data_IF_617118582300
#
_entry.id   IF_617118582300
#
_cell.length_a   1.000
_cell.length_b   1.000
_cell.length_c   1.000
_cell.angle_alpha   90.00
_cell.angle_beta   90.00
_cell.angle_gamma   90.00
#
_symmetry.space_group_name_H-M   'P 1'
#
loop_
_entity.id
_entity.type
_entity.pdbx_description
1 polymer ?
#
# COMPACT_ATOMS: atom_id res chain seq x y z
N UNK A 1 -61.31 -35.06 -11.94
CA UNK A 1 -59.84 -35.62 -10.65
C UNK A 1 -59.90 -34.23 -10.00
N UNK A 2 -60.13 -34.27 -8.70
CA UNK A 2 -59.77 -33.36 -7.69
C UNK A 2 -58.47 -33.53 -7.03
N UNK A 3 -57.87 -32.50 -7.55
CA UNK A 3 -56.39 -32.69 -7.25
C UNK A 3 -56.23 -32.39 -5.75
N UNK A 4 -57.08 -32.90 -4.86
CA UNK A 4 -56.62 -32.18 -3.68
C UNK A 4 -55.46 -33.04 -3.20
N UNK A 5 -54.60 -32.40 -2.39
CA UNK A 5 -53.08 -32.34 -1.92
C UNK A 5 -53.21 -32.91 -0.27
N UNK A 6 -53.68 -34.27 -0.30
CA UNK A 6 -53.39 -34.63 1.02
C UNK A 6 -52.53 -35.12 1.88
N UNK A 7 -52.30 -34.72 3.21
CA UNK A 7 -51.11 -34.71 3.98
C UNK A 7 -50.02 -35.93 3.91
N UNK A 8 -51.12 -37.02 3.37
CA UNK A 8 -50.50 -38.51 3.63
C UNK A 8 -49.54 -38.28 2.02
N UNK A 9 -49.96 -37.83 1.15
CA UNK A 9 -49.62 -37.67 -0.19
C UNK A 9 -48.27 -36.98 -0.03
N UNK A 10 -48.09 -35.95 0.86
CA UNK A 10 -47.49 -34.65 0.91
C UNK A 10 -45.78 -36.07 1.55
N UNK A 11 -46.40 -36.57 2.67
CA UNK A 11 -45.62 -37.01 3.91
C UNK A 11 -44.75 -38.25 2.59
N UNK A 12 -45.64 -39.10 1.91
CA UNK A 12 -44.88 -39.82 0.61
C UNK A 12 -43.80 -39.59 -0.07
N UNK A 13 -44.12 -38.08 -0.95
CA UNK A 13 -42.97 -37.54 -1.69
C UNK A 13 -41.92 -36.77 -1.26
N UNK A 14 -42.20 -36.52 0.18
CA UNK A 14 -41.13 -36.11 0.96
C UNK A 14 -40.17 -37.08 1.41
N UNK A 15 -40.36 -38.53 1.63
CA UNK A 15 -39.89 -39.46 1.79
C UNK A 15 -39.43 -40.17 1.00
N UNK A 16 -39.77 -40.19 -0.22
CA UNK A 16 -39.17 -41.05 -1.58
C UNK A 16 -38.28 -39.60 -2.34
N UNK A 17 -38.18 -38.16 -2.46
CA UNK A 17 -37.45 -37.47 -3.04
C UNK A 17 -36.79 -36.25 -2.01
N UNK A 18 -37.00 -36.95 -0.87
CA UNK A 18 -36.19 -35.86 0.15
C UNK A 18 -34.57 -35.89 -0.44
N UNK A 19 -33.65 -36.92 -0.86
CA UNK A 19 -32.73 -36.34 -1.47
C UNK A 19 -32.22 -35.28 -2.28
N UNK A 20 -33.13 -35.68 -3.81
CA UNK A 20 -33.11 -35.04 -4.43
C UNK A 20 -34.00 -33.11 -3.83
N UNK A 21 -34.44 -33.24 -3.13
CA UNK A 21 -34.53 -31.53 -2.79
C UNK A 21 -33.24 -31.37 -1.69
N UNK A 22 -32.53 -31.96 -1.25
CA UNK A 22 -30.86 -31.70 -0.71
C UNK A 22 -30.61 -31.27 -1.87
N UNK A 23 -30.26 -32.45 -2.52
CA UNK A 23 -29.80 -32.21 -3.87
C UNK A 23 -29.84 -30.93 -4.69
N UNK A 24 -31.15 -30.38 -4.65
CA UNK A 24 -31.18 -29.06 -5.54
C UNK A 24 -31.32 -28.22 -4.51
N UNK A 25 -31.42 -28.06 -3.29
CA UNK A 25 -31.04 -27.18 -2.15
C UNK A 25 -29.21 -26.76 -1.91
N UNK A 26 -28.77 -28.19 -2.28
CA UNK A 26 -27.32 -27.69 -2.25
C UNK A 26 -26.73 -27.22 -3.76
N UNK A 27 -27.21 -27.53 -5.05
CA UNK A 27 -27.42 -26.93 -6.63
C UNK A 27 -27.35 -24.83 -5.98
N UNK A 28 -28.33 -25.06 -5.72
CA UNK A 28 -28.73 -23.67 -5.86
C UNK A 28 -28.13 -22.80 -4.42
N UNK A 29 -27.52 -23.45 -3.56
CA UNK A 29 -27.05 -22.53 -2.46
C UNK A 29 -25.51 -22.31 -3.36
N UNK A 30 -25.00 -23.48 -4.14
CA UNK A 30 -23.49 -23.73 -5.68
C UNK A 30 -24.05 -22.64 -6.33
N UNK A 31 -24.91 -22.46 -6.61
CA UNK A 31 -25.36 -21.56 -7.94
C UNK A 31 -25.32 -20.12 -7.43
N UNK A 32 -25.70 -19.63 -6.08
CA UNK A 32 -25.63 -18.26 -5.17
C UNK A 32 -24.73 -18.17 -4.94
N UNK A 33 -24.10 -18.92 -4.12
CA UNK A 33 -22.26 -18.61 -4.53
C UNK A 33 -21.39 -18.58 -5.13
N UNK A 34 -21.58 -19.12 -6.16
CA UNK A 34 -20.82 -18.79 -7.78
C UNK A 34 -21.57 -17.47 -8.09
N UNK A 35 -22.64 -17.07 -8.65
CA UNK A 35 -23.36 -15.88 -8.59
C UNK A 35 -22.73 -14.78 -7.29
N UNK A 36 -22.57 -14.69 -6.55
CA UNK A 36 -21.86 -13.50 -5.49
C UNK A 36 -20.51 -14.26 -5.28
N UNK A 37 -19.53 -14.84 -6.12
CA UNK A 37 -17.95 -15.06 -5.97
C UNK A 37 -17.90 -14.06 -7.46
N UNK A 38 -18.81 -14.09 -8.79
CA UNK A 38 -18.72 -13.79 -9.86
C UNK A 38 -19.19 -12.34 -10.16
N UNK A 39 -20.19 -12.18 -9.63
CA UNK A 39 -21.00 -10.65 -9.33
C UNK A 39 -20.71 -9.66 -8.27
N UNK A 40 -19.54 -10.15 -7.39
CA UNK A 40 -18.86 -8.84 -6.30
C UNK A 40 -17.83 -7.99 -7.70
N UNK A 41 -17.98 -7.28 -7.27
CA UNK A 41 -16.65 -5.94 -8.02
C UNK A 41 -15.60 -5.78 -7.38
N UNK A 42 -14.52 -7.60 -7.44
CA UNK A 42 -13.13 -7.22 -7.00
C UNK A 42 -13.02 -5.96 -6.97
N UNK A 43 -12.16 -5.57 -6.37
CA UNK A 43 -11.30 -4.18 -6.10
C UNK A 43 -9.97 -4.59 -6.98
N UNK A 44 -9.66 -3.70 -7.79
CA UNK A 44 -8.31 -4.58 -7.99
C UNK A 44 -7.25 -3.65 -7.43
N UNK A 45 -5.79 -3.95 -6.81
CA UNK A 45 -4.97 -3.88 -6.30
C UNK A 45 -4.41 -2.36 -6.03
N UNK A 46 -4.53 -1.53 -7.16
CA UNK A 46 -4.32 -0.10 -7.46
C UNK A 46 -5.60 0.74 -6.27
N UNK A 47 -7.13 -0.19 -6.22
CA UNK A 47 -8.32 0.76 -5.71
C UNK A 47 -8.33 0.57 -4.42
N UNK A 48 -7.18 -0.49 -3.82
CA UNK A 48 -7.24 -0.46 -2.15
C UNK A 48 -5.99 -0.04 -1.75
N UNK A 49 -5.84 1.21 -1.20
CA UNK A 49 -5.09 1.53 -0.59
C UNK A 49 -4.59 1.01 0.92
N UNK A 50 -3.47 0.16 1.47
CA UNK A 50 -3.04 -0.84 2.35
C UNK A 50 -1.89 -0.03 3.61
N UNK A 51 -2.30 0.51 4.46
CA UNK A 51 -1.25 0.75 5.63
C UNK A 51 -1.12 -0.33 6.36
N UNK A 52 0.60 -0.89 6.51
CA UNK A 52 0.62 -1.74 7.62
C UNK A 52 1.21 -0.99 9.04
N UNK A 53 1.24 -1.66 9.54
CA UNK A 53 2.15 -1.53 11.18
C UNK A 53 2.55 -2.76 11.37
N UNK A 54 4.09 -2.90 11.36
CA UNK A 54 4.67 -3.98 11.44
C UNK A 54 4.74 -4.59 13.27
N UNK A 55 5.47 -5.60 13.61
CA UNK A 55 5.15 -6.09 14.67
C UNK A 55 5.62 -4.97 15.64
N UNK A 56 5.18 -4.65 17.06
CA UNK A 56 5.37 -4.04 17.98
C UNK A 56 5.18 -2.54 17.34
N UNK A 57 5.01 -1.44 16.33
CA UNK A 57 4.23 -0.86 15.82
C UNK A 57 3.37 -0.40 16.52
N UNK A 58 2.21 0.69 16.80
CA UNK A 58 0.97 0.65 17.46
C UNK A 58 0.34 1.76 16.71
N UNK A 59 -0.66 1.47 15.94
CA UNK A 59 -1.49 2.79 15.59
C UNK A 59 -2.25 3.58 16.59
N UNK A 60 -1.99 4.72 17.44
CA UNK A 60 -2.64 5.26 18.23
C UNK A 60 -3.39 5.88 17.87
N UNK A 61 -3.82 6.65 16.44
CA UNK A 61 -5.11 7.85 16.10
C UNK A 61 -5.53 7.44 14.72
N UNK A 62 -5.73 6.36 14.43
CA UNK A 62 -6.50 6.35 12.99
C UNK A 62 -7.53 7.12 12.59
N UNK A 63 -8.26 7.28 13.62
CA UNK A 63 -8.95 8.54 12.65
C UNK A 63 -8.03 9.99 12.60
N UNK A 64 -7.32 10.48 13.39
CA UNK A 64 -6.65 11.30 12.78
C UNK A 64 -5.85 11.10 11.67
N UNK A 65 -5.11 10.16 10.90
CA UNK A 65 -4.70 9.58 10.11
C UNK A 65 -5.88 9.84 8.48
N UNK A 66 -6.66 9.09 9.11
CA UNK A 66 -7.90 9.30 8.02
C UNK A 66 -8.52 10.39 7.89
N UNK A 67 -8.45 11.56 8.92
CA UNK A 67 -8.59 12.52 8.76
C UNK A 67 -7.77 13.55 7.91
N UNK A 68 -6.90 13.44 8.27
CA UNK A 68 -5.13 14.01 7.20
C UNK A 68 -5.49 13.72 5.84
N UNK A 69 -6.04 12.23 5.71
CA UNK A 69 -5.67 11.81 3.81
C UNK A 69 -7.10 12.56 3.26
N UNK A 70 -8.44 12.35 4.00
CA UNK A 70 -9.72 13.02 3.46
C UNK A 70 -9.50 14.32 3.57
N UNK A 71 -8.93 15.00 4.77
CA UNK A 71 -8.84 16.75 4.34
C UNK A 71 -8.29 17.02 3.20
N UNK A 72 -6.55 16.70 2.90
CA UNK A 72 -5.86 17.12 2.19
C UNK A 72 -6.27 16.45 0.68
N UNK A 73 -7.15 15.99 0.55
CA UNK A 73 -7.78 15.21 -0.96
C UNK A 73 -6.30 14.00 -1.57
N UNK A 74 -5.68 13.74 -0.42
CA UNK A 74 -4.16 12.96 -0.26
C UNK A 74 -4.24 12.09 -1.13
N UNK A 75 -5.25 10.71 -1.52
CA UNK A 75 -5.10 9.91 -2.30
C UNK A 75 -6.52 10.24 -3.40
N UNK A 76 -5.76 10.12 -4.77
CA UNK A 76 -6.99 10.16 -5.70
C UNK A 76 -8.11 9.10 -6.32
N UNK A 77 -8.87 9.70 -6.92
CA UNK A 77 -10.49 9.39 -7.13
C UNK A 77 -10.24 7.53 -7.28
N UNK A 78 -9.03 7.09 -7.61
CA UNK A 78 -8.54 5.86 -7.91
C UNK A 78 -8.52 5.01 -6.33
N UNK A 79 -8.53 5.43 -5.24
CA UNK A 79 -8.33 4.22 -3.90
C UNK A 79 -9.83 4.46 -3.39
N UNK A 80 -10.44 3.59 -3.55
CA UNK A 80 -11.92 3.38 -3.21
C UNK A 80 -12.11 3.01 -1.40
N UNK A 81 -10.90 1.91 -1.30
CA UNK A 81 -10.76 1.74 -0.26
C UNK A 81 -9.44 1.95 0.84
N UNK A 82 -9.57 2.61 1.68
CA UNK A 82 -8.07 3.10 2.36
C UNK A 82 -8.18 1.57 3.86
N UNK A 83 -7.50 1.08 3.89
CA UNK A 83 -7.21 -0.18 5.04
C UNK A 83 -5.87 0.05 6.29
N UNK A 84 -6.33 -0.57 7.04
CA UNK A 84 -4.91 0.04 7.85
C UNK A 84 -5.41 -0.96 9.15
N UNK A 85 -3.67 -2.44 8.79
CA UNK A 85 -3.76 -3.26 10.00
C UNK A 85 -2.50 -3.23 10.46
N UNK A 86 -2.42 -3.68 12.05
CA UNK A 86 -1.51 -4.07 12.32
C UNK A 86 -1.18 -5.40 12.31
N UNK A 87 0.15 -5.75 11.93
CA UNK A 87 1.03 -7.52 11.25
C UNK A 87 1.44 -8.17 12.90
N UNK A 88 0.94 -9.55 12.68
CA UNK A 88 1.10 -10.14 13.70
C UNK A 88 2.73 -10.15 13.58
N UNK A 89 3.38 -11.04 14.81
CA UNK A 89 4.54 -11.29 14.96
C UNK A 89 4.70 -12.61 14.13
N UNK A 90 3.88 -13.30 13.46
CA UNK A 90 3.80 -14.66 13.04
C UNK A 90 4.56 -13.98 11.07
N UNK A 91 5.75 -14.76 11.22
CA UNK A 91 6.91 -14.08 10.11
C UNK A 91 6.67 -14.53 8.44
N UNK A 92 5.75 -15.09 8.57
CA UNK A 92 4.64 -15.89 7.39
C UNK A 92 3.64 -14.53 6.70
N UNK A 93 3.14 -13.67 7.65
CA UNK A 93 1.55 -13.06 6.56
C UNK A 93 2.09 -12.32 6.10
N UNK A 94 3.05 -11.33 6.63
CA UNK A 94 3.11 -10.07 5.46
C UNK A 94 4.03 -10.77 4.25
N UNK A 95 4.98 -11.82 4.80
CA UNK A 95 5.54 -12.08 3.25
C UNK A 95 4.33 -12.69 2.19
N UNK A 96 3.72 -13.38 2.93
CA UNK A 96 2.74 -13.59 2.18
C UNK A 96 1.87 -12.76 1.43
N UNK A 97 1.72 -11.97 1.68
CA UNK A 97 0.68 -10.64 1.46
C UNK A 97 1.76 -9.94 0.24
N UNK A 98 2.50 -9.80 0.54
CA UNK A 98 3.61 -9.11 -0.50
C UNK A 98 3.51 -9.82 -1.47
N UNK A 99 3.95 -11.29 -1.61
CA UNK A 99 3.60 -12.47 -2.83
C UNK A 99 2.94 -11.91 -3.46
N UNK A 100 1.35 -11.59 -2.72
CA UNK A 100 0.20 -11.38 -3.39
C UNK A 100 0.40 -9.73 -4.64
N UNK A 101 0.86 -8.60 -4.24
CA UNK A 101 1.13 -7.42 -4.17
C UNK A 101 -0.02 -6.76 -3.01
N UNK A 102 -0.43 -7.37 -2.37
CA UNK A 102 -1.23 -6.64 -1.33
C UNK A 102 -0.49 -5.67 -0.30
N UNK A 103 -0.70 -4.36 0.15
CA UNK A 103 0.25 -3.37 0.86
C UNK A 103 0.92 -2.56 0.26
N UNK A 104 0.82 -1.02 0.88
CA UNK A 104 1.54 0.20 0.04
C UNK A 104 2.29 0.89 1.27
N UNK A 105 2.10 0.99 1.74
CA UNK A 105 3.04 1.21 3.10
C UNK A 105 3.15 0.17 4.36
N UNK A 106 4.30 0.47 5.22
CA UNK A 106 4.75 0.06 6.15
C UNK A 106 5.37 1.09 7.17
N UNK A 107 4.60 1.13 8.86
CA UNK A 107 5.39 1.23 9.79
C UNK A 107 6.37 0.42 10.44
N UNK A 108 7.53 0.48 10.06
CA UNK A 108 8.33 -0.22 10.79
C UNK A 108 9.01 0.22 11.72
N UNK A 109 10.06 -0.81 12.85
CA UNK A 109 11.01 -0.35 13.93
C UNK A 109 12.15 -0.63 13.57
N UNK A 110 12.98 0.99 13.87
CA UNK A 110 14.39 0.56 14.05
C UNK A 110 15.03 0.49 14.63
N UNK A 111 14.49 0.36 16.26
CA UNK A 111 15.21 -0.18 17.40
C UNK A 111 15.28 -2.27 17.13
N UNK A 112 16.58 -2.09 17.50
CA UNK A 112 16.82 -3.45 17.75
C UNK A 112 16.24 -4.68 18.65
N UNK A 113 15.35 -5.60 18.05
CA UNK A 113 14.85 -6.76 18.93
C UNK A 113 15.82 -6.80 20.46
N UNK A 114 15.46 -6.83 21.43
CA UNK A 114 15.92 -7.09 22.35
C UNK A 114 15.32 -8.38 23.25
N UNK A 115 15.91 -9.04 24.03
CA UNK A 115 15.83 -10.36 24.48
C UNK A 115 16.79 -11.41 24.23
N UNK A 116 16.03 -12.87 24.19
CA UNK A 116 16.96 -14.39 23.83
C UNK A 116 16.91 -14.80 22.23
N UNK A 117 17.81 -15.40 21.90
CA UNK A 117 17.01 -16.08 20.46
C UNK A 117 17.67 -15.65 19.31
N UNK A 118 17.40 -16.15 18.34
CA UNK A 118 18.09 -16.13 16.78
C UNK A 118 17.91 -14.86 16.71
N UNK A 119 16.88 -14.47 17.31
CA UNK A 119 16.34 -12.73 15.86
C UNK A 119 16.94 -11.66 17.35
N UNK A 120 17.69 -11.70 18.32
CA UNK A 120 17.77 -10.78 18.94
C UNK A 120 18.96 -9.77 18.30
N UNK A 121 18.78 -8.35 18.22
CA UNK A 121 20.07 -7.57 17.82
C UNK A 121 19.52 -7.74 16.02
N UNK A 122 18.19 -8.05 15.45
CA UNK A 122 18.11 -7.49 14.17
C UNK A 122 16.75 -6.28 14.58
N UNK A 123 16.95 -5.46 13.52
CA UNK A 123 16.12 -4.52 13.39
C UNK A 123 15.10 -4.98 12.13
N UNK A 124 13.96 -4.63 12.52
CA UNK A 124 12.62 -5.04 11.60
C UNK A 124 12.60 -4.74 10.43
N UNK A 125 12.77 -3.02 9.76
CA UNK A 125 13.04 -2.27 8.60
C UNK A 125 13.96 -2.43 8.14
N UNK A 126 15.30 -3.10 8.07
CA UNK A 126 15.93 -3.94 7.76
C UNK A 126 15.70 -5.05 7.21
N UNK A 127 14.79 -6.22 7.88
CA UNK A 127 14.78 -7.58 7.36
C UNK A 127 13.45 -7.65 6.10
N UNK A 128 12.57 -6.64 6.53
CA UNK A 128 11.88 -6.11 5.56
C UNK A 128 12.39 -5.54 3.87
N UNK A 129 13.53 -5.00 4.11
CA UNK A 129 14.25 -4.51 2.76
C UNK A 129 14.84 -5.35 2.42
N UNK A 130 15.77 -6.24 3.05
CA UNK A 130 15.99 -7.51 2.73
C UNK A 130 15.46 -8.42 1.94
N UNK A 131 14.11 -8.66 2.55
CA UNK A 131 12.89 -9.41 1.72
C UNK A 131 12.32 -8.97 0.53
N UNK A 132 12.88 -7.74 0.06
CA UNK A 132 13.08 -7.15 -1.54
C UNK A 132 11.43 -6.80 -2.15
N UNK A 133 10.83 -6.21 -1.05
CA UNK A 133 9.38 -5.25 -1.45
C UNK A 133 9.39 -4.30 -1.32
N UNK A 134 10.40 -3.88 -0.78
CA UNK A 134 10.93 -1.90 -0.24
C UNK A 134 11.48 -1.49 -1.16
N UNK A 135 10.64 -0.51 -1.95
CA UNK A 135 11.20 0.42 -2.54
C UNK A 135 12.14 1.54 -2.24
N UNK A 136 13.28 1.89 -3.39
CA UNK A 136 14.23 2.20 -2.72
C UNK A 136 13.78 3.91 -2.95
N UNK A 137 13.98 5.16 -2.66
CA UNK A 137 13.17 6.27 -2.30
C UNK A 137 13.42 7.19 -3.97
N UNK A 138 14.85 6.66 -4.78
CA UNK A 138 15.33 7.64 -5.64
C UNK A 138 15.01 6.95 -7.01
N UNK A 139 15.48 5.45 -6.42
CA UNK A 139 14.43 4.80 -7.85
C UNK A 139 12.74 5.09 -7.79
N UNK A 140 12.04 5.13 -6.42
CA UNK A 140 10.55 5.20 -6.81
C UNK A 140 10.25 7.15 -7.37
N UNK A 141 11.24 7.87 -7.32
CA UNK A 141 11.42 9.27 -7.98
C UNK A 141 11.72 9.03 -9.26
N UNK A 142 12.91 8.45 -9.45
CA UNK A 142 12.59 8.10 -11.20
C UNK A 142 11.76 7.58 -11.92
N UNK A 143 11.10 6.53 -11.50
CA UNK A 143 10.11 6.05 -12.09
C UNK A 143 8.78 6.85 -12.00
N UNK A 144 8.11 7.66 -10.94
CA UNK A 144 7.51 8.34 -10.91
C UNK A 144 7.74 9.95 -12.35
N UNK A 145 9.51 10.25 -12.32
CA UNK A 145 9.39 11.19 -13.41
C UNK A 145 9.20 10.48 -14.75
N UNK A 146 9.69 9.21 -14.51
CA UNK A 146 9.61 8.28 -16.21
C UNK A 146 7.85 8.28 -16.33
N UNK A 147 6.74 7.72 -15.56
CA UNK A 147 5.71 7.57 -15.58
C UNK A 147 4.98 8.98 -15.72
N UNK A 148 5.58 10.07 -15.41
CA UNK A 148 4.41 11.34 -16.01
C UNK A 148 5.20 11.76 -17.68
N UNK A 149 6.15 11.53 -17.51
CA UNK A 149 7.14 11.94 -19.07
C UNK A 149 5.83 11.40 -20.35
N UNK A 150 5.32 10.03 -19.83
CA UNK A 150 4.39 8.78 -20.80
C UNK A 150 3.18 10.22 -20.94
N UNK A 151 2.83 11.24 -20.14
CA UNK A 151 1.92 11.94 -20.39
C UNK A 151 2.17 13.69 -20.98
N UNK A 152 3.22 13.70 -21.43
CA UNK A 152 3.57 14.93 -21.50
C UNK A 152 4.07 14.86 -23.14
N UNK A 153 4.14 16.04 -23.87
CA UNK A 153 4.38 16.66 -25.14
C UNK A 153 6.16 16.46 -24.94
N UNK A 154 6.63 16.43 -26.19
CA UNK A 154 8.05 16.66 -26.50
C UNK A 154 8.20 18.78 -26.13
N UNK A 155 7.16 19.30 -26.16
CA UNK A 155 7.86 20.73 -25.51
C UNK A 155 7.50 20.55 -23.14
N UNK A 156 7.04 19.61 -22.78
CA UNK A 156 6.78 19.60 -21.34
C UNK A 156 5.67 19.73 -21.11
N UNK A 157 4.48 20.07 -22.36
CA UNK A 157 2.72 20.35 -21.73
C UNK A 157 2.04 18.96 -21.84
N UNK A 158 1.16 19.18 -20.78
CA UNK A 158 0.41 18.00 -20.74
C UNK A 158 -0.55 17.66 -22.31
N UNK A 159 -0.08 16.05 -22.40
CA UNK A 159 -0.75 15.48 -23.37
C UNK A 159 -2.41 14.70 -23.17
N UNK A 160 -3.41 16.10 -23.06
CA UNK A 160 -4.68 15.43 -22.74
C UNK A 160 -5.14 13.94 -23.78
N UNK A 161 -4.80 13.81 -25.14
CA UNK A 161 -5.15 12.48 -25.64
C UNK A 161 -4.38 11.24 -25.28
N UNK A 162 -3.22 11.43 -24.45
CA UNK A 162 -2.53 10.48 -24.04
C UNK A 162 -3.03 9.91 -22.47
N UNK A 163 -3.41 11.09 -21.66
CA UNK A 163 -4.18 10.66 -20.15
C UNK A 163 -5.45 10.01 -19.88
N UNK A 164 -5.94 10.53 -21.18
CA UNK A 164 -7.64 9.65 -21.83
C UNK A 164 -7.98 8.10 -22.44
N UNK A 165 -6.51 8.13 -23.27
CA UNK A 165 -6.29 6.99 -23.41
C UNK A 165 -6.03 6.37 -22.24
N UNK A 166 -5.45 6.64 -21.75
CA UNK A 166 -5.01 5.76 -20.28
C UNK A 166 -5.77 5.11 -19.75
N UNK A 167 -6.63 6.60 -19.49
CA UNK A 167 -7.77 6.48 -18.04
C UNK A 167 -8.95 5.75 -18.90
N UNK A 168 -9.08 5.75 -20.23
CA UNK A 168 -10.22 5.00 -21.04
C UNK A 168 -9.65 3.35 -20.48
N UNK A 169 -8.63 2.96 -20.80
CA UNK A 169 -7.78 1.63 -20.91
C UNK A 169 -7.82 0.96 -19.40
N UNK A 170 -7.32 1.73 -18.66
CA UNK A 170 -7.94 1.42 -17.37
C UNK A 170 -9.19 1.07 -16.63
N UNK A 171 -9.46 2.59 -16.53
CA UNK A 171 -10.92 2.29 -16.36
C UNK A 171 -12.42 2.46 -16.97
N UNK A 172 -11.79 2.46 -18.18
CA UNK A 172 -13.24 2.58 -19.01
C UNK A 172 -14.46 1.74 -18.94
N UNK A 173 -14.19 0.51 -17.86
CA UNK A 173 -14.91 -0.33 -17.80
C UNK A 173 -15.85 -0.49 -16.40
N UNK A 174 -15.19 0.75 -15.52
CA UNK A 174 -15.29 0.50 -14.04
C UNK A 174 -16.81 0.94 -14.16
N UNK A 175 -17.35 0.59 -12.88
CA UNK A 175 -18.73 0.75 -12.76
C UNK A 175 -18.91 2.55 -12.46
N UNK A 176 -18.13 2.99 -12.00
CA UNK A 176 -18.01 4.30 -11.70
C UNK A 176 -18.21 5.36 -12.61
N UNK A 177 -17.66 5.40 -14.07
CA UNK A 177 -17.58 5.83 -15.11
C UNK A 177 -18.68 5.05 -16.52
N UNK A 178 -19.62 4.77 -16.25
CA UNK A 178 -20.71 4.20 -17.05
C UNK A 178 -21.21 4.97 -18.33
N UNK A 179 -21.45 6.38 -17.79
CA UNK A 179 -21.88 7.05 -18.44
C UNK A 179 -21.35 7.96 -19.24
N UNK A 180 -21.40 8.85 -20.21
CA UNK A 180 -20.59 9.75 -21.11
C UNK A 180 -20.57 11.02 -19.56
N UNK A 181 -21.09 11.27 -19.05
CA UNK A 181 -20.74 12.29 -18.32
C UNK A 181 -19.53 12.06 -16.91
N UNK A 182 -20.22 10.62 -16.98
CA UNK A 182 -19.07 9.98 -15.73
C UNK A 182 -17.87 10.07 -16.25
N UNK A 183 -17.52 9.34 -17.36
CA UNK A 183 -16.25 9.47 -18.25
C UNK A 183 -15.57 10.54 -18.57
N UNK A 184 -16.35 11.48 -18.60
CA UNK A 184 -15.85 12.91 -19.04
C UNK A 184 -15.46 13.58 -17.86
N UNK A 185 -15.99 13.51 -16.57
CA UNK A 185 -15.31 13.71 -15.40
C UNK A 185 -14.37 12.97 -14.70
N UNK A 186 -14.40 11.60 -14.82
CA UNK A 186 -13.36 10.56 -14.27
C UNK A 186 -12.21 11.12 -15.31
N UNK A 187 -12.26 11.84 -16.60
CA UNK A 187 -10.71 12.16 -17.70
C UNK A 187 -10.25 13.30 -16.90
N UNK A 188 -10.81 14.17 -16.25
CA UNK A 188 -10.70 15.70 -15.59
C UNK A 188 -10.19 15.04 -14.37
N UNK A 189 -10.44 14.29 -13.62
CA UNK A 189 -10.05 14.12 -12.48
C UNK A 189 -8.92 13.16 -12.73
N UNK A 190 -8.21 12.25 -13.60
CA UNK A 190 -7.06 11.75 -13.77
C UNK A 190 -6.45 12.75 -14.32
N UNK A 191 -6.27 14.01 -15.11
CA UNK A 191 -5.85 15.19 -15.47
C UNK A 191 -5.08 15.64 -14.59
N UNK A 192 -5.88 16.20 -13.13
CA UNK A 192 -5.67 16.55 -11.78
C UNK A 192 -4.97 16.07 -11.14
N UNK A 193 -4.97 14.62 -11.16
CA UNK A 193 -4.42 13.73 -10.15
C UNK A 193 -2.79 13.32 -10.78
N UNK A 194 -2.82 13.78 -11.95
CA UNK A 194 -1.50 13.88 -12.85
C UNK A 194 -0.50 15.12 -12.23
N UNK A 195 -1.08 16.07 -12.22
CA UNK A 195 -0.65 17.40 -12.33
C UNK A 195 -0.80 17.57 -10.40
N UNK A 196 -1.11 16.76 -10.06
CA UNK A 196 -1.46 16.73 -8.15
C UNK A 196 0.48 15.84 -8.18
N UNK A 197 0.15 14.74 -8.87
CA UNK A 197 1.60 14.04 -8.82
C UNK A 197 2.99 14.60 -8.96
N UNK A 198 2.72 15.84 -10.11
CA UNK A 198 3.84 16.27 -10.54
C UNK A 198 4.13 17.17 -9.49
N UNK A 199 3.56 17.87 -8.37
CA UNK A 199 3.34 18.87 -7.12
C UNK A 199 4.20 17.78 -6.48
N UNK A 200 3.46 16.91 -6.12
CA UNK A 200 3.82 15.90 -5.16
C UNK A 200 5.04 15.12 -5.05
N UNK A 201 5.68 15.12 -6.25
CA UNK A 201 6.74 14.73 -6.63
C UNK A 201 8.46 15.70 -6.25
N UNK A 202 7.48 16.75 -6.71
CA UNK A 202 8.94 18.07 -6.39
C UNK A 202 8.82 18.28 -4.60
N UNK A 203 7.76 18.38 -3.97
CA UNK A 203 7.71 18.45 -2.19
C UNK A 203 8.11 17.28 -1.47
N UNK A 204 8.40 15.38 -2.49
CA UNK A 204 8.80 14.66 -1.95
C UNK A 204 10.42 14.35 -2.28
N UNK A 205 10.67 15.11 -3.16
CA UNK A 205 12.42 15.36 -3.93
C UNK A 205 12.90 16.49 -3.02
N UNK A 206 12.30 17.09 -2.22
CA UNK A 206 12.40 18.62 -1.50
C UNK A 206 12.80 17.59 -0.34
N UNK A 207 11.67 16.75 0.10
CA UNK A 207 12.08 16.02 1.27
C UNK A 207 13.50 15.17 1.53
N UNK A 208 13.72 14.64 0.16
CA UNK A 208 15.13 14.02 -0.25
C UNK A 208 16.68 14.26 0.05
N UNK A 209 16.69 15.82 0.08
CA UNK A 209 17.52 16.54 0.52
C UNK A 209 18.03 16.79 2.14
N UNK A 210 17.16 16.55 3.16
CA UNK A 210 17.37 16.28 4.44
C UNK A 210 17.47 15.21 4.52
N UNK A 211 18.62 14.74 4.99
CA UNK A 211 19.60 13.66 5.40
C UNK A 211 18.73 12.92 6.64
N UNK A 212 18.32 13.57 8.07
CA UNK A 212 17.91 13.56 8.78
C UNK A 212 16.57 12.62 9.20
N UNK A 213 15.70 13.06 7.89
CA UNK A 213 14.74 12.18 7.48
C UNK A 213 14.37 11.09 6.95
N UNK A 214 16.11 10.94 6.71
CA UNK A 214 15.83 9.45 5.97
C UNK A 214 16.83 8.30 6.47
N UNK A 215 15.85 7.31 6.61
CA UNK A 215 16.54 5.56 6.90
C UNK A 215 17.23 5.22 5.74
N UNK A 216 18.81 5.40 5.78
CA UNK A 216 19.35 4.36 4.60
C UNK A 216 20.32 3.79 5.00
N UNK A 217 20.13 2.39 4.09
CA UNK A 217 20.38 0.76 4.42
C UNK A 217 21.15 0.41 2.91
N UNK A 218 22.23 -0.34 3.08
CA UNK A 218 22.54 -1.46 2.22
C UNK A 218 21.74 -2.97 1.95
N UNK A 219 21.28 -2.83 1.32
CA UNK A 219 19.94 -4.01 0.89
C UNK A 219 21.10 -5.45 1.40
N UNK A 220 20.75 -6.53 2.00
CA UNK A 220 21.09 -7.60 2.84
C UNK A 220 22.34 -7.82 3.64
N UNK A 221 22.47 -6.87 4.45
CA UNK A 221 23.79 -6.45 5.31
C UNK A 221 23.49 -6.80 6.69
N UNK A 222 22.50 -6.75 7.12
CA UNK A 222 21.64 -7.74 7.89
C UNK A 222 21.63 -9.09 7.74
N UNK A 223 21.28 -9.34 6.84
CA UNK A 223 21.20 -10.97 6.91
C UNK A 223 22.57 -11.58 5.95
N UNK A 224 23.45 -10.69 6.30
CA UNK A 224 24.88 -11.14 6.04
C UNK A 224 25.43 -11.49 7.11
N UNK A 225 25.44 -10.39 7.97
CA UNK A 225 25.95 -10.26 9.16
C UNK A 225 25.43 -11.68 9.87
N UNK A 226 24.45 -12.31 9.90
CA UNK A 226 23.35 -12.86 10.99
C UNK A 226 23.54 -14.66 9.80
N UNK A 227 24.23 -14.68 8.74
CA UNK A 227 24.32 -15.55 7.83
C UNK A 227 25.18 -16.64 8.36
N UNK A 228 25.15 -18.08 7.86
CA UNK A 228 25.69 -18.79 8.70
C UNK A 228 27.24 -19.13 7.95
N UNK A 229 28.06 -19.47 8.21
CA UNK A 229 29.36 -19.75 7.62
C UNK A 229 29.39 -20.10 5.80
N UNK A 230 28.39 -21.52 6.25
CA UNK A 230 28.00 -21.81 4.32
C UNK A 230 27.21 -20.86 3.68
N UNK A 231 26.70 -19.95 4.22
CA UNK A 231 25.79 -19.17 3.31
C UNK A 231 26.31 -17.61 3.24
N UNK A 232 27.38 -16.94 3.80
CA UNK A 232 27.98 -15.77 4.04
C UNK A 232 28.72 -15.34 2.38
N UNK A 233 29.52 -16.34 1.59
CA UNK A 233 29.36 -15.78 0.64
C UNK A 233 27.97 -15.58 -0.58
N UNK A 234 26.80 -16.22 -0.33
CA UNK A 234 26.10 -16.25 -1.25
C UNK A 234 25.77 -14.72 -0.80
N UNK A 235 25.50 -14.07 0.36
CA UNK A 235 25.22 -12.88 0.85
C UNK A 235 26.41 -11.78 0.45
N UNK A 236 27.19 -12.25 0.34
CA UNK A 236 28.28 -11.22 -0.02
C UNK A 236 28.25 -10.89 -1.27
N UNK A 237 28.00 -11.84 -2.19
CA UNK A 237 28.15 -11.37 -3.48
C UNK A 237 26.35 -10.66 -3.37
N UNK A 238 25.56 -10.83 -3.15
CA UNK A 238 24.19 -9.80 -3.23
C UNK A 238 24.50 -8.33 -2.89
N UNK A 239 25.18 -8.47 -1.46
CA UNK A 239 25.83 -7.30 -1.16
C UNK A 239 26.45 -6.40 -2.39
N UNK A 240 27.90 -7.11 -2.53
CA UNK A 240 28.22 -6.80 -4.11
C UNK A 240 27.51 -5.96 -5.63
N UNK A 241 26.69 -7.41 -5.85
CA UNK A 241 25.78 -6.43 -6.31
C UNK A 241 24.98 -5.25 -6.41
N UNK A 242 24.00 -5.04 -4.88
CA UNK A 242 23.71 -3.84 -4.45
C UNK A 242 25.08 -2.54 -4.69
N UNK A 243 25.78 -2.41 -4.51
CA UNK A 243 27.46 -1.59 -4.69
C UNK A 243 27.23 -1.42 -5.75
N UNK A 244 27.05 -2.16 -7.05
CA UNK A 244 27.94 -2.18 -8.20
C UNK A 244 26.69 -1.27 -8.95
N UNK A 245 25.50 -1.40 -8.56
CA UNK A 245 24.24 -0.72 -9.23
C UNK A 245 24.45 0.42 -8.59
N UNK A 246 24.85 1.00 -7.48
CA UNK A 246 25.30 2.18 -6.68
C UNK A 246 23.73 2.11 -5.55
N UNK A 247 23.57 0.99 -4.84
CA UNK A 247 22.81 1.12 -4.03
C UNK A 247 22.96 0.34 -2.80
N UNK A 248 24.33 1.38 -2.74
CA UNK A 248 24.41 1.39 -1.05
C UNK A 248 24.58 2.32 -0.26
N UNK A 249 23.84 2.06 1.06
CA UNK A 249 23.26 3.02 1.69
C UNK A 249 22.39 4.18 1.30
N UNK A 250 20.89 3.97 0.14
CA UNK A 250 20.28 4.44 -0.35
C UNK A 250 19.11 4.30 0.76
N UNK A 251 18.19 5.50 0.26
CA UNK A 251 16.74 5.79 1.43
C UNK A 251 15.92 4.72 1.18
N UNK A 252 15.50 4.20 2.29
CA UNK A 252 14.43 3.07 1.71
C UNK A 252 13.21 3.54 3.01
N UNK A 253 13.25 4.45 3.59
CA UNK A 253 12.13 4.67 4.55
C UNK A 253 12.27 6.30 5.30
N UNK A 254 11.61 6.78 5.52
CA UNK A 254 11.03 8.14 6.34
C UNK A 254 11.32 7.78 7.44
N UNK A 255 12.41 8.82 8.43
CA UNK A 255 12.40 8.43 9.55
C UNK A 255 11.41 9.72 10.55
N UNK A 256 10.20 8.86 10.53
CA UNK A 256 9.08 9.50 10.60
C UNK A 256 9.16 10.28 12.30
N UNK A 257 10.25 9.61 13.49
CA UNK A 257 10.29 10.11 14.93
C UNK A 257 11.25 11.43 14.47
N UNK A 258 12.05 11.81 13.56
CA UNK A 258 12.95 13.32 12.99
C UNK A 258 11.87 13.82 12.87
N UNK A 259 10.63 13.98 11.97
CA UNK A 259 9.89 15.05 12.01
C UNK A 259 9.80 16.04 12.95
N UNK A 260 9.99 16.89 12.91
CA UNK A 260 9.73 18.09 13.55
C UNK A 260 8.15 18.58 14.24
N UNK A 261 7.91 18.59 15.18
CA UNK A 261 6.22 18.66 15.04
C UNK A 261 6.25 20.25 15.52
N UNK A 262 5.47 20.52 14.91
CA UNK A 262 5.56 22.80 14.53
C UNK A 262 3.92 22.71 15.11
N UNK A 263 4.03 24.09 15.77
CA UNK A 263 3.11 24.68 16.20
C UNK A 263 1.44 24.34 15.31
N UNK A 264 0.92 23.80 16.36
CA UNK A 264 -0.65 23.57 15.46
C UNK A 264 -0.61 22.53 14.77
N UNK A 265 0.02 21.92 14.28
CA UNK A 265 0.46 20.30 13.76
C UNK A 265 0.31 19.00 14.94
N UNK A 266 -0.15 18.05 14.02
CA UNK A 266 -0.52 16.95 15.15
C UNK A 266 1.38 16.49 15.10
N UNK A 267 1.59 16.06 16.96
CA UNK A 267 2.76 15.27 16.82
C UNK A 267 2.74 13.93 16.01
N UNK A 268 3.64 13.48 16.13
CA UNK A 268 3.55 12.59 14.77
C UNK A 268 3.54 11.16 15.35
N UNK A 269 3.93 11.29 17.31
CA UNK A 269 4.05 10.56 18.45
C UNK A 269 2.77 9.86 18.47
N UNK A 270 1.41 10.80 18.22
CA UNK A 270 0.06 10.39 18.75
C UNK A 270 -0.68 9.86 17.50
N UNK A 271 0.34 10.02 16.45
CA UNK A 271 -0.63 9.18 15.58
C UNK A 271 0.58 7.69 15.40
N UNK A 272 1.77 7.58 15.81
CA UNK A 272 2.42 6.06 16.07
C UNK A 272 3.36 5.66 16.97
N UNK A 273 3.61 4.64 17.38
CA UNK A 273 4.88 4.33 18.08
C UNK A 273 5.22 3.23 18.58
N UNK A 274 6.26 2.25 18.90
CA UNK A 274 6.32 1.23 19.48
C UNK A 274 5.60 1.51 20.27
N UNK A 275 5.71 -0.15 20.67
CA UNK A 275 4.96 -0.79 21.97
C UNK A 275 5.38 -0.59 23.32
N UNK A 276 4.87 -0.03 24.57
CA UNK A 276 5.39 0.75 25.68
C UNK A 276 6.39 2.17 25.37
N UNK A 277 6.07 3.09 24.02
CA UNK A 277 7.21 3.58 24.07
C UNK A 277 6.21 5.04 23.83
N UNK A 278 6.16 6.15 24.49
CA UNK A 278 4.89 7.35 24.24
C UNK A 278 5.91 7.87 22.80
N UNK A 279 6.92 8.22 22.37
CA UNK A 279 7.20 8.54 21.07
C UNK A 279 7.69 7.70 20.06
N UNK A 280 7.58 8.64 18.92
CA UNK A 280 7.89 8.15 17.63
C UNK A 280 9.19 7.44 17.37
N UNK A 281 10.22 8.10 18.32
CA UNK A 281 11.44 8.28 17.85
C UNK A 281 11.90 6.12 17.41
N UNK A 282 12.58 6.08 16.53
CA UNK A 282 12.85 4.69 15.77
C UNK A 282 11.33 3.77 15.19
N UNK A 283 10.56 4.85 15.06
CA UNK A 283 9.41 4.54 14.12
C UNK A 283 10.41 4.83 12.30
N UNK A 284 10.20 4.22 10.92
CA UNK A 284 9.98 4.45 10.06
C UNK A 284 9.18 4.52 9.03
N UNK A 285 8.63 5.11 8.51
CA UNK A 285 7.52 4.70 7.34
C UNK A 285 8.43 4.43 5.68
N UNK A 286 8.00 3.40 5.12
CA UNK A 286 8.36 2.45 4.28
C UNK A 286 7.42 2.18 2.86
N UNK A 287 8.02 2.37 1.76
CA UNK A 287 6.32 2.13 0.79
C UNK A 287 7.10 0.52 0.24
N UNK A 288 6.14 0.04 -0.08
CA UNK A 288 6.35 -1.35 -0.95
C UNK A 288 6.61 -0.71 -2.56
N UNK A 289 7.79 -2.06 -3.20
CA UNK A 289 7.47 -1.74 -4.29
C UNK A 289 6.54 -2.91 -5.49
N UNK A 290 5.74 -2.28 -5.41
CA UNK A 290 4.38 -3.19 -6.56
C UNK A 290 4.07 -2.66 -8.13
N UNK A 291 5.21 -1.64 -8.26
CA UNK A 291 5.31 -0.93 -9.63
C UNK A 291 4.75 -1.81 -10.96
N UNK A 292 5.29 -3.04 -10.93
CA UNK A 292 4.98 -3.94 -12.27
C UNK A 292 3.39 -4.23 -11.87
N UNK A 293 2.93 -4.62 -10.54
CA UNK A 293 1.46 -5.26 -10.62
C UNK A 293 0.35 -3.88 -10.88
N UNK A 294 1.06 -2.85 -9.95
CA UNK A 294 -0.06 -1.60 -10.44
C UNK A 294 0.83 0.05 -10.52
N UNK A 295 1.37 0.04 -12.04
CA UNK A 295 2.34 1.01 -12.61
C UNK A 295 2.03 2.52 -11.97
N UNK A 296 0.36 2.37 -11.75
CA UNK A 296 -0.62 3.84 -11.85
C UNK A 296 -0.23 4.16 -10.54
N UNK A 297 -1.35 3.23 -9.40
CA UNK A 297 -1.74 3.56 -8.02
C UNK A 297 -0.25 3.58 -7.05
N UNK A 298 0.64 3.41 -7.63
CA UNK A 298 1.93 3.53 -6.86
C UNK A 298 2.56 4.24 -6.44
N UNK A 299 2.45 5.29 -7.11
CA UNK A 299 2.62 6.50 -6.84
C UNK A 299 1.60 7.58 -5.80
N UNK A 300 0.55 7.05 -5.37
CA UNK A 300 -0.44 7.34 -4.72
C UNK A 300 0.74 7.39 -2.92
N UNK A 301 1.29 6.52 -3.12
CA UNK A 301 2.14 6.43 -2.13
C UNK A 301 2.93 8.17 -1.71
N UNK A 302 3.45 8.73 -2.91
CA UNK A 302 4.06 9.58 -2.87
C UNK A 302 3.15 10.80 -1.85
N UNK A 303 1.83 10.93 -2.59
CA UNK A 303 1.02 11.60 -2.18
C UNK A 303 0.68 11.63 -0.49
N UNK A 304 0.72 10.15 -0.10
CA UNK A 304 0.46 9.80 1.66
C UNK A 304 1.39 10.21 2.26
N UNK A 305 2.94 9.85 1.86
CA UNK A 305 3.94 10.54 2.54
C UNK A 305 4.32 12.21 2.77
N UNK A 306 4.05 12.53 1.61
CA UNK A 306 3.53 14.31 2.15
C UNK A 306 2.42 14.24 2.56
N UNK A 307 1.63 14.09 2.49
CA UNK A 307 0.53 14.13 3.42
C UNK A 307 1.15 13.78 5.06
N UNK A 308 1.36 12.78 5.29
CA UNK A 308 1.90 12.68 6.78
C UNK A 308 2.66 13.63 7.40
N UNK A 309 3.84 14.00 6.25
CA UNK A 309 4.96 15.25 6.08
C UNK A 309 4.25 16.68 7.04
N UNK A 310 3.52 16.75 5.95
CA UNK A 310 1.97 18.20 5.93
C UNK A 310 1.64 17.92 7.17
N UNK A 311 1.07 17.56 7.58
CA UNK A 311 0.15 17.50 8.36
C UNK A 311 0.86 17.47 10.17
N UNK A 312 1.79 16.63 10.34
CA UNK A 312 3.29 16.35 11.34
C UNK A 312 4.07 17.35 11.65
N UNK A 313 4.74 18.02 10.30
CA UNK A 313 5.95 19.00 10.61
C UNK A 313 5.56 19.68 9.87
N UNK A 314 6.79 20.81 9.92
CA UNK A 314 6.98 22.29 8.79
C UNK A 314 7.55 21.78 7.81
N UNK A 315 8.28 20.26 7.79
CA UNK A 315 9.16 19.72 6.44
C UNK A 315 8.63 20.36 5.15
N UNK A 316 7.79 20.41 5.27
CA UNK A 316 7.14 20.76 3.50
C UNK A 316 5.67 22.06 3.87
N UNK A 317 5.52 22.24 2.58
CA UNK A 317 4.51 23.54 2.69
C UNK A 317 3.41 22.70 2.55
N UNK A 318 2.20 23.65 3.04
CA UNK A 318 0.33 22.86 3.30
C UNK A 318 0.44 23.28 1.51
N UNK A 319 -0.24 21.85 1.39
CA UNK A 319 -1.30 22.00 -0.22
C UNK A 319 -1.99 22.87 -0.54
N UNK A 320 -0.98 24.15 -1.52
CA UNK A 320 -1.88 25.41 -1.65
C UNK A 320 -3.08 24.90 -2.31
N UNK A 321 -4.38 24.92 -1.82
CA UNK A 321 -5.30 24.43 -2.70
C UNK A 321 -5.48 25.68 -4.77
#
# INVERSE_FOLDING_TARGET
MDNKITKKRLGDLCSYDWILFIAAIAAAILVWELLYAFTSVKLTTGQRFSIFYDEGVINKNETALRGFLQKDDALSFEVIVLDSESMAASTNVLSIRLQVGDGDVIFASVKPKEGEGSDKGTVRAKSIIDGGYVYNFERLVTDAEKYLKNFKNPSGDWNDEAIYENFDARLGRDNRFRSESEKTEGKRLEKERLVRLEKELADFKSLLLNEDYLFRYTRFTQTLDRASESRKAEYEEYVKIEKQNGRENVAYGLNIGALHTAEGKLNVSELVSLNGESTAENVVLMIFDFYKDQPDAQFETISFVNCVVRNCSNALPALNA
#
